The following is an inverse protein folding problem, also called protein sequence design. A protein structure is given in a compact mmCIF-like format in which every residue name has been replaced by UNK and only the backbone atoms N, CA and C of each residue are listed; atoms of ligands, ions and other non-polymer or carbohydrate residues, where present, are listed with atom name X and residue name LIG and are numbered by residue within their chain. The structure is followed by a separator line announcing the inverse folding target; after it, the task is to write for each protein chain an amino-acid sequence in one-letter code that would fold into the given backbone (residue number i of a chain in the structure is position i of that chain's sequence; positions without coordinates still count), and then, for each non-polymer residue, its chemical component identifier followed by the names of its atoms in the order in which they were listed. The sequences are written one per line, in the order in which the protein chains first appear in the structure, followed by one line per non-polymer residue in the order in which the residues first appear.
data_IF_216887966939
#
_entry.id   IF_216887966939
#
_cell.length_a   1.000
_cell.length_b   1.000
_cell.length_c   1.000
_cell.angle_alpha   90.00
_cell.angle_beta   90.00
_cell.angle_gamma   90.00
#
_symmetry.space_group_name_H-M   'P 1'
#
loop_
_entity.id
_entity.type
_entity.pdbx_description
1 polymer ?
#
# COMPACT_ATOMS: atom_id res chain seq x y z
N UNK A 1 8.38 -32.71 31.75
CA UNK A 1 9.33 -32.09 31.39
C UNK A 1 8.59 -30.61 30.25
N UNK A 2 8.74 -29.01 31.46
CA UNK A 2 8.33 -27.93 30.92
C UNK A 2 8.95 -27.84 29.66
N UNK A 3 8.56 -27.32 28.69
CA UNK A 3 9.00 -27.47 27.29
C UNK A 3 10.03 -26.15 27.46
N UNK A 4 11.60 -26.09 26.81
CA UNK A 4 12.69 -25.06 27.24
C UNK A 4 12.12 -23.56 27.32
N UNK A 5 11.07 -23.27 27.00
CA UNK A 5 10.81 -21.47 26.42
C UNK A 5 9.58 -20.69 27.50
N UNK A 6 9.14 -21.99 28.26
CA UNK A 6 8.45 -21.58 29.21
C UNK A 6 8.52 -20.38 30.66
N UNK A 7 8.54 -19.06 30.32
CA UNK A 7 8.56 -18.30 30.96
C UNK A 7 8.60 -18.40 32.96
N UNK A 8 9.69 -18.90 33.56
CA UNK A 8 9.54 -19.96 34.71
C UNK A 8 10.79 -19.29 36.11
N UNK A 9 11.51 -18.19 35.40
CA UNK A 9 12.62 -17.47 36.07
C UNK A 9 12.08 -16.11 36.14
N UNK A 10 12.83 -15.49 37.28
CA UNK A 10 12.60 -14.17 37.18
C UNK A 10 12.89 -13.24 36.25
N UNK A 11 14.27 -13.43 35.48
CA UNK A 11 14.45 -12.63 34.15
C UNK A 11 13.16 -12.59 33.29
N UNK A 12 12.93 -13.67 32.70
CA UNK A 12 11.62 -14.10 31.82
C UNK A 12 10.70 -13.07 32.22
N UNK A 13 10.25 -12.97 33.81
CA UNK A 13 9.05 -11.86 34.27
C UNK A 13 9.53 -10.48 33.76
N UNK A 14 10.45 -9.81 34.01
CA UNK A 14 11.17 -9.14 33.88
C UNK A 14 11.34 -8.38 32.56
N UNK A 15 11.60 -9.32 31.76
CA UNK A 15 11.18 -9.12 30.39
C UNK A 15 9.62 -8.76 29.66
N UNK A 16 8.87 -9.23 30.25
CA UNK A 16 7.67 -9.12 30.51
C UNK A 16 7.06 -7.72 30.58
N UNK A 17 7.64 -7.21 32.03
CA UNK A 17 7.75 -6.51 32.64
C UNK A 17 8.06 -5.02 31.54
N UNK A 18 9.24 -4.90 31.55
CA UNK A 18 10.00 -3.71 30.71
C UNK A 18 8.68 -3.92 29.37
N UNK A 19 8.39 -5.23 28.66
CA UNK A 19 7.52 -4.78 27.64
C UNK A 19 6.26 -3.87 27.54
N UNK A 20 6.12 -4.41 28.47
CA UNK A 20 4.53 -3.90 28.97
C UNK A 20 4.56 -1.89 29.42
N UNK A 21 5.88 -1.85 30.27
CA UNK A 21 6.15 -0.42 30.75
C UNK A 21 6.86 0.22 29.84
N UNK A 22 6.79 -0.50 28.38
CA UNK A 22 7.97 0.19 27.14
C UNK A 22 8.91 1.35 27.12
N UNK A 23 9.67 0.37 28.91
CA UNK A 23 11.37 0.50 29.43
C UNK A 23 12.11 -0.29 27.73
N UNK A 24 12.54 0.24 27.24
CA UNK A 24 13.45 0.11 25.52
C UNK A 24 14.72 -0.39 26.62
N UNK A 25 15.16 0.75 26.98
CA UNK A 25 16.10 0.45 27.56
C UNK A 25 16.94 -0.75 28.85
N UNK A 26 16.20 -0.91 29.94
CA UNK A 26 15.78 -1.91 30.68
C UNK A 26 15.80 -3.07 30.13
N UNK A 27 14.92 -3.47 28.89
CA UNK A 27 14.62 -4.09 28.01
C UNK A 27 15.82 -5.11 27.87
N UNK A 28 16.61 -3.72 27.11
CA UNK A 28 17.77 -4.34 26.30
C UNK A 28 18.93 -4.69 27.28
N UNK A 29 18.94 -3.81 28.13
CA UNK A 29 20.22 -4.06 29.26
C UNK A 29 19.90 -5.78 29.75
N UNK A 30 18.80 -6.11 30.22
CA UNK A 30 18.52 -8.04 30.29
C UNK A 30 18.37 -8.78 29.63
N UNK A 31 18.19 -8.72 28.33
CA UNK A 31 18.17 -9.59 27.34
C UNK A 31 19.83 -9.57 27.09
N UNK A 32 20.48 -8.46 27.06
CA UNK A 32 21.81 -8.85 26.44
C UNK A 32 22.91 -8.91 27.71
N UNK A 33 22.52 -8.54 28.73
CA UNK A 33 23.09 -9.09 29.69
C UNK A 33 23.71 -10.40 30.22
N UNK A 34 22.12 -11.03 30.07
CA UNK A 34 21.69 -12.11 30.60
C UNK A 34 21.78 -13.58 29.47
N UNK A 35 22.07 -12.24 28.23
CA UNK A 35 21.90 -13.51 26.82
C UNK A 35 20.39 -14.52 27.10
N UNK A 36 19.84 -13.97 27.04
CA UNK A 36 18.21 -14.08 27.32
C UNK A 36 17.72 -14.68 26.03
N UNK A 37 17.17 -15.75 26.04
CA UNK A 37 16.28 -16.14 24.57
C UNK A 37 15.06 -15.32 24.59
N UNK A 38 14.51 -14.20 23.50
CA UNK A 38 13.79 -13.87 23.25
C UNK A 38 12.17 -14.53 22.63
N UNK A 39 12.38 -15.78 22.66
CA UNK A 39 11.29 -16.39 22.28
C UNK A 39 10.79 -17.06 23.47
N UNK A 40 10.72 -16.86 24.81
CA UNK A 40 10.45 -16.36 25.88
C UNK A 40 8.97 -16.54 25.74
N UNK A 41 7.64 -17.73 26.25
CA UNK A 41 6.56 -17.37 26.23
C UNK A 41 5.86 -17.51 27.98
N UNK A 42 4.60 -16.77 28.28
CA UNK A 42 3.80 -16.85 29.30
C UNK A 42 2.82 -18.63 29.23
N UNK A 43 2.05 -18.70 30.22
CA UNK A 43 1.11 -19.85 30.20
C UNK A 43 0.41 -20.10 29.38
N UNK A 44 -0.48 -18.70 28.83
CA UNK A 44 -1.15 -18.70 27.47
C UNK A 44 -0.40 -18.38 26.34
N UNK A 45 1.07 -18.69 26.06
CA UNK A 45 1.61 -18.93 24.93
C UNK A 45 2.02 -17.43 24.20
N UNK A 46 1.88 -16.57 25.07
CA UNK A 46 2.00 -15.17 24.95
C UNK A 46 3.70 -14.81 24.87
N UNK A 47 4.23 -14.10 23.69
CA UNK A 47 5.35 -13.82 23.50
C UNK A 47 5.99 -12.50 24.40
N UNK A 48 7.28 -12.34 24.32
CA UNK A 48 7.38 -10.51 24.40
C UNK A 48 7.29 -10.14 23.24
N UNK A 49 7.40 -10.41 21.61
CA UNK A 49 7.25 -9.74 20.55
C UNK A 49 5.82 -9.17 20.25
N UNK A 50 4.93 -10.73 21.16
CA UNK A 50 3.50 -10.42 20.54
C UNK A 50 2.86 -9.34 21.85
N UNK A 51 3.41 -9.10 22.98
CA UNK A 51 3.28 -8.12 24.22
C UNK A 51 3.11 -6.90 23.51
N UNK A 52 4.79 -6.50 23.12
CA UNK A 52 5.26 -5.47 22.45
C UNK A 52 4.20 -4.97 20.88
N UNK A 53 3.66 -5.88 20.28
CA UNK A 53 2.78 -5.77 19.23
C UNK A 53 1.31 -4.97 19.67
N UNK A 54 1.15 -6.08 20.57
CA UNK A 54 -0.88 -5.56 21.32
C UNK A 54 -0.60 -4.32 21.73
N UNK A 55 0.82 -3.90 22.44
CA UNK A 55 0.50 -2.55 22.79
C UNK A 55 1.09 -1.54 22.11
N UNK A 56 1.86 -1.87 20.63
CA UNK A 56 2.22 -0.95 19.27
C UNK A 56 3.43 -0.17 19.95
N UNK A 57 4.56 -0.55 20.80
CA UNK A 57 5.60 -0.77 21.20
C UNK A 57 6.50 -0.81 19.93
N UNK A 58 6.48 -0.48 18.28
CA UNK A 58 7.36 -0.40 17.41
C UNK A 58 8.78 -0.74 17.75
N UNK A 59 9.52 0.08 18.56
CA UNK A 59 10.93 -0.23 18.74
C UNK A 59 11.54 -1.15 19.46
N UNK A 60 10.89 -1.84 20.58
CA UNK A 60 10.65 -3.02 20.83
C UNK A 60 10.30 -4.14 20.40
N UNK A 61 9.66 -4.07 19.45
CA UNK A 61 9.00 -5.13 18.50
C UNK A 61 10.52 -5.35 17.44
N UNK A 62 11.17 -4.21 16.49
CA UNK A 62 11.95 -4.00 16.20
C UNK A 62 13.63 -4.61 16.53
N UNK A 63 13.39 -4.70 17.97
CA UNK A 63 14.69 -4.86 18.74
C UNK A 63 14.77 -6.42 18.91
N UNK A 64 13.22 -6.56 19.45
CA UNK A 64 13.24 -8.33 19.30
C UNK A 64 13.52 -9.11 18.40
N UNK A 65 12.94 -8.97 17.10
CA UNK A 65 13.30 -9.11 15.84
C UNK A 65 14.62 -8.92 15.57
N UNK A 66 14.94 -8.09 15.99
CA UNK A 66 16.72 -8.41 15.36
C UNK A 66 17.60 -9.12 16.47
N UNK A 67 17.08 -9.54 17.50
CA UNK A 67 17.67 -10.08 18.27
C UNK A 67 16.77 -11.90 17.68
N UNK A 68 16.56 -12.08 17.04
CA UNK A 68 16.02 -13.01 16.02
C UNK A 68 14.72 -13.91 16.71
N UNK A 69 13.88 -13.10 17.01
CA UNK A 69 12.46 -13.72 17.43
C UNK A 69 11.58 -14.34 16.56
N UNK A 70 11.02 -15.42 16.94
CA UNK A 70 10.22 -15.81 16.01
C UNK A 70 8.67 -15.29 15.18
N UNK A 71 8.87 -14.30 14.06
CA UNK A 71 7.38 -13.45 13.88
C UNK A 71 6.52 -14.33 14.18
N UNK A 72 6.52 -15.61 13.49
CA UNK A 72 5.41 -16.50 12.92
C UNK A 72 4.75 -17.03 14.51
N UNK A 73 5.36 -17.37 15.16
CA UNK A 73 5.50 -17.93 16.89
C UNK A 73 4.00 -18.14 16.82
N UNK A 74 3.36 -19.50 16.77
CA UNK A 74 1.62 -19.88 16.83
C UNK A 74 2.01 -20.88 18.13
N UNK A 75 2.45 -20.58 19.55
CA UNK A 75 2.28 -21.29 20.18
C UNK A 75 1.49 -20.97 21.69
N UNK A 76 0.68 -19.48 21.14
CA UNK A 76 -0.58 -18.91 21.69
C UNK A 76 -1.57 -19.95 21.84
N UNK A 77 -2.23 -19.83 23.11
CA UNK A 77 -3.68 -21.30 23.43
C UNK A 77 -4.77 -20.88 22.29
N UNK A 78 -4.80 -20.25 21.90
CA UNK A 78 -5.90 -19.61 20.48
C UNK A 78 -5.29 -19.35 18.80
N UNK A 79 -3.90 -19.66 18.67
CA UNK A 79 -3.23 -19.50 17.66
C UNK A 79 -2.72 -18.26 17.58
N UNK A 80 -2.76 -17.06 18.42
CA UNK A 80 -2.58 -15.75 17.72
C UNK A 80 -1.44 -15.89 17.54
N UNK A 81 -0.88 -14.60 16.48
CA UNK A 81 0.53 -14.44 16.08
C UNK A 81 0.76 -12.99 16.52
N UNK A 82 1.87 -12.25 16.12
CA UNK A 82 2.52 -11.04 16.53
C UNK A 82 1.51 -9.68 15.54
N UNK A 83 1.41 -10.44 14.28
CA UNK A 83 0.24 -9.76 13.41
C UNK A 83 -0.88 -9.71 13.53
N UNK A 84 -1.11 -10.96 14.29
CA UNK A 84 -2.94 -10.83 14.96
C UNK A 84 -3.00 -9.64 16.24
N UNK A 85 -2.11 -9.62 17.33
CA UNK A 85 -1.96 -8.62 17.96
C UNK A 85 -1.26 -7.27 17.68
N UNK A 86 -1.14 -7.23 16.75
CA UNK A 86 -0.46 -5.83 15.81
C UNK A 86 -1.74 -4.78 15.51
N UNK A 87 -2.96 -6.08 14.64
CA UNK A 87 -3.60 -5.68 14.24
C UNK A 87 -5.03 -5.43 14.94
N UNK A 88 -4.69 -5.76 16.11
CA UNK A 88 -5.98 -5.41 17.58
C UNK A 88 -5.52 -4.31 17.87
N UNK A 89 -4.22 -3.79 18.15
CA UNK A 89 -3.47 -2.68 18.67
C UNK A 89 -4.36 -1.41 17.36
N UNK A 90 -4.45 -1.14 16.45
CA UNK A 90 -4.77 -0.58 15.43
C UNK A 90 -3.67 0.22 14.91
N UNK A 91 -2.44 -0.50 15.53
CA UNK A 91 -0.58 0.10 15.15
C UNK A 91 -0.32 -0.30 13.13
N UNK A 92 -0.71 0.62 12.65
CA UNK A 92 -0.40 -0.07 11.14
C UNK A 92 1.30 -0.34 11.31
N UNK A 93 2.08 0.51 11.82
CA UNK A 93 3.30 0.62 11.62
C UNK A 93 4.08 -0.28 11.97
N UNK A 94 3.51 -1.19 13.09
CA UNK A 94 3.88 -2.56 13.72
C UNK A 94 3.50 -3.71 13.21
N UNK A 95 2.24 -3.50 12.22
CA UNK A 95 1.81 -4.67 11.10
C UNK A 95 2.49 -4.69 9.91
N UNK A 96 3.17 -3.08 9.45
CA UNK A 96 4.37 -3.16 8.57
C UNK A 96 5.80 -3.66 8.78
N UNK A 97 6.06 -3.68 10.10
CA UNK A 97 7.19 -4.01 10.51
C UNK A 97 7.22 -5.16 10.93
N UNK A 98 6.26 -6.19 10.95
CA UNK A 98 6.58 -7.56 11.07
C UNK A 98 6.03 -8.14 9.97
N UNK A 99 5.09 -7.72 8.77
CA UNK A 99 5.37 -8.45 7.45
C UNK A 99 6.59 -8.13 6.79
N UNK A 100 7.58 -7.11 6.82
CA UNK A 100 8.49 -6.81 6.19
C UNK A 100 9.66 -8.02 7.03
N UNK A 101 9.38 -8.21 8.13
CA UNK A 101 10.63 -9.00 9.20
C UNK A 101 9.87 -10.91 8.56
N UNK A 102 8.69 -10.48 7.66
CA UNK A 102 8.33 -11.86 7.60
C UNK A 102 7.49 -12.85 7.93
N UNK A 103 6.53 -11.81 8.60
CA UNK A 103 5.06 -12.42 9.22
C UNK A 103 4.50 -13.07 7.71
N UNK A 104 3.75 -14.19 8.33
CA UNK A 104 2.82 -14.57 7.54
C UNK A 104 1.87 -13.62 7.35
N UNK A 105 1.38 -13.34 6.10
CA UNK A 105 -0.02 -12.03 6.03
C UNK A 105 -1.48 -12.70 6.23
N UNK A 106 -1.28 -13.98 6.50
CA UNK A 106 -2.61 -14.54 6.54
C UNK A 106 -3.11 -15.99 7.43
N UNK A 107 -2.09 -15.95 8.70
CA UNK A 107 -2.34 -17.05 9.40
C UNK A 107 -3.92 -16.87 10.08
N UNK A 108 -4.69 -18.57 10.32
CA UNK A 108 -5.52 -18.45 10.82
C UNK A 108 -4.91 -18.56 12.59
N UNK A 109 -5.86 -18.28 13.43
CA UNK A 109 -6.35 -18.24 14.31
C UNK A 109 -7.25 -19.72 14.95
N UNK A 110 -7.30 -20.23 16.21
CA UNK A 110 -8.35 -20.83 16.30
C UNK A 110 -9.62 -20.80 16.05
N UNK A 111 -10.39 -19.26 15.36
CA UNK A 111 -11.84 -19.53 14.91
C UNK A 111 -11.50 -18.93 13.95
N UNK A 112 -10.60 -19.72 12.56
CA UNK A 112 -10.57 -19.12 11.56
C UNK A 112 -10.34 -17.91 11.08
N UNK A 113 -10.05 -16.72 12.00
CA UNK A 113 -9.76 -15.53 11.49
C UNK A 113 -8.41 -15.08 11.19
N UNK A 114 -7.85 -14.01 10.42
CA UNK A 114 -6.91 -13.66 10.03
C UNK A 114 -6.68 -12.46 10.35
N UNK A 115 -5.30 -11.86 10.71
CA UNK A 115 -5.21 -10.41 11.23
C UNK A 115 -6.13 -9.46 10.83
N UNK A 116 -5.67 -9.26 9.66
CA UNK A 116 -7.06 -8.15 8.66
C UNK A 116 -8.21 -8.55 9.14
N UNK A 117 -8.60 -9.87 9.27
CA UNK A 117 -10.42 -9.71 9.76
C UNK A 117 -10.64 -9.39 10.95
N UNK A 118 -9.32 -9.70 11.90
CA UNK A 118 -9.34 -9.14 13.26
C UNK A 118 -9.50 -7.44 13.75
N UNK A 119 -8.53 -6.73 13.02
CA UNK A 119 -8.44 -5.48 12.79
C UNK A 119 -9.50 -4.71 12.08
N UNK A 120 -10.16 -5.42 10.98
CA UNK A 120 -11.71 -5.09 10.91
C UNK A 120 -12.96 -5.24 11.66
N UNK A 121 -13.21 -6.06 12.41
CA UNK A 121 -13.95 -6.26 13.47
C UNK A 121 -13.94 -5.11 14.40
N UNK A 122 -12.45 -4.36 14.54
CA UNK A 122 -12.47 -3.51 15.72
C UNK A 122 -12.42 -1.91 14.94
N UNK A 123 -12.35 -2.51 13.46
CA UNK A 123 -12.64 -0.83 12.75
C UNK A 123 -11.22 -0.03 12.41
N UNK A 124 -10.31 -0.78 12.66
CA UNK A 124 -8.75 -0.58 12.49
C UNK A 124 -8.41 -0.34 10.68
N UNK A 125 -8.78 0.36 10.17
CA UNK A 125 -8.74 -0.22 8.64
C UNK A 125 -7.63 0.63 8.21
N UNK A 126 -6.48 1.41 8.76
CA UNK A 126 -5.16 1.73 8.40
C UNK A 126 -4.11 0.04 8.15
N UNK A 127 -4.66 -0.89 9.92
CA UNK A 127 -4.35 -1.90 9.75
C UNK A 127 -4.98 -3.09 8.83
N UNK A 128 -6.12 -3.17 8.40
CA UNK A 128 -6.22 -4.31 7.29
C UNK A 128 -5.91 -3.20 6.15
N UNK A 129 -6.11 -2.00 5.75
CA UNK A 129 -5.05 -1.76 4.15
C UNK A 129 -3.30 -1.83 4.03
N UNK A 130 -3.05 -1.79 5.06
CA UNK A 130 -1.43 -2.47 5.50
C UNK A 130 -0.95 -3.90 4.76
N UNK A 131 -2.33 -4.65 5.53
CA UNK A 131 -1.87 -5.81 5.54
C UNK A 131 -2.51 -6.81 4.15
N UNK A 132 -3.40 -6.43 3.80
CA UNK A 132 -4.07 -6.66 2.33
C UNK A 132 -3.51 -5.95 1.42
N UNK A 133 -2.67 -5.00 1.43
CA UNK A 133 -1.67 -4.77 0.40
C UNK A 133 -0.34 -5.21 0.45
N UNK A 134 -0.27 -5.86 1.71
CA UNK A 134 1.03 -6.30 1.24
C UNK A 134 1.31 -7.54 0.43
N UNK A 135 2.80 -7.75 -0.22
CA UNK A 135 2.88 -8.69 -0.81
C UNK A 135 4.62 -8.80 -0.26
N UNK A 136 5.05 -9.82 0.54
CA UNK A 136 6.61 -9.96 0.23
C UNK A 136 7.09 -9.94 -0.98
N UNK A 137 8.64 -9.46 -0.96
CA UNK A 137 9.41 -9.38 -2.14
C UNK A 137 9.44 -10.92 -2.68
N UNK A 138 9.79 -11.94 -1.77
CA UNK A 138 9.87 -13.10 -2.35
C UNK A 138 8.80 -13.76 -3.38
N UNK A 139 7.32 -12.64 -3.03
CA UNK A 139 6.50 -13.32 -4.08
C UNK A 139 6.48 -13.02 -5.89
N UNK A 140 7.60 -11.55 -5.92
CA UNK A 140 8.03 -11.47 -6.81
C UNK A 140 8.74 -12.05 -7.38
N UNK A 141 10.19 -12.10 -6.76
CA UNK A 141 11.12 -12.94 -7.12
C UNK A 141 10.95 -14.43 -7.07
N UNK A 142 9.80 -15.04 -7.21
CA UNK A 142 9.16 -16.14 -7.90
C UNK A 142 9.48 -16.26 -9.13
N UNK A 143 8.86 -14.89 -9.56
CA UNK A 143 8.79 -15.12 -11.18
C UNK A 143 10.84 -15.23 -11.84
N UNK A 144 11.31 -14.49 -10.72
CA UNK A 144 12.55 -14.79 -11.63
C UNK A 144 13.52 -16.26 -11.50
N UNK A 145 12.67 -16.67 -11.16
CA UNK A 145 12.86 -18.27 -11.10
C UNK A 145 12.43 -19.00 -12.06
N UNK A 146 12.76 -20.29 -12.54
CA UNK A 146 12.79 -21.52 -13.65
C UNK A 146 11.48 -22.42 -12.68
N UNK A 147 10.41 -22.77 -12.95
CA UNK A 147 9.94 -24.00 -12.56
C UNK A 147 9.54 -24.74 -13.11
N UNK A 148 9.19 -25.83 -12.98
CA UNK A 148 8.97 -27.10 -13.70
C UNK A 148 9.78 -27.40 -15.23
N UNK A 149 8.92 -27.28 -16.17
CA UNK A 149 9.68 -27.52 -17.87
C UNK A 149 10.14 -26.31 -17.93
N UNK A 150 10.29 -24.90 -17.71
CA UNK A 150 10.80 -23.98 -18.03
C UNK A 150 12.24 -23.79 -18.05
N UNK A 151 12.42 -23.71 -19.62
CA UNK A 151 14.07 -23.23 -19.50
C UNK A 151 14.37 -21.77 -19.33
N UNK A 152 13.51 -20.85 -18.67
CA UNK A 152 13.99 -19.59 -19.24
C UNK A 152 13.20 -18.87 -17.82
N UNK A 153 13.43 -17.98 -16.96
CA UNK A 153 12.46 -17.40 -16.20
C UNK A 153 11.69 -16.25 -16.83
N UNK A 154 10.40 -16.42 -16.06
CA UNK A 154 9.55 -15.27 -16.56
C UNK A 154 9.83 -13.94 -16.68
N UNK A 155 10.58 -13.28 -15.81
CA UNK A 155 11.14 -11.93 -15.52
C UNK A 155 12.44 -12.11 -14.97
N UNK A 156 13.49 -11.44 -15.65
CA UNK A 156 14.56 -11.56 -14.97
C UNK A 156 14.46 -10.52 -13.99
N UNK A 157 16.12 -10.80 -12.82
CA UNK A 157 16.14 -10.51 -11.65
C UNK A 157 16.02 -9.21 -11.19
N UNK A 158 16.55 -8.40 -12.30
CA UNK A 158 16.54 -7.22 -12.20
C UNK A 158 15.44 -6.55 -11.88
N UNK A 159 14.71 -6.91 -12.36
CA UNK A 159 12.99 -6.49 -12.47
C UNK A 159 12.57 -6.45 -11.03
N UNK A 160 12.68 -7.78 -10.34
CA UNK A 160 12.26 -8.24 -8.60
C UNK A 160 11.81 -6.74 -8.21
N UNK A 161 12.61 -5.83 -8.00
CA UNK A 161 12.71 -4.79 -6.27
C UNK A 161 12.17 -3.73 -7.34
N UNK A 162 12.80 -3.29 -8.63
CA UNK A 162 11.36 -2.21 -9.12
C UNK A 162 10.36 -2.54 -9.02
N UNK A 163 9.65 -4.04 -9.43
CA UNK A 163 8.28 -4.44 -9.55
C UNK A 163 7.57 -4.22 -7.87
N UNK A 164 8.51 -4.81 -7.09
CA UNK A 164 7.85 -4.46 -5.90
C UNK A 164 7.51 -3.58 -5.41
N UNK A 165 8.77 -2.85 -5.34
CA UNK A 165 8.32 -1.42 -5.00
C UNK A 165 7.50 -1.02 -5.82
N UNK A 166 6.76 -1.06 -7.26
CA UNK A 166 6.21 -0.91 -8.08
C UNK A 166 4.42 -1.07 -7.30
N UNK A 167 4.15 -2.41 -7.12
CA UNK A 167 2.87 -2.65 -6.47
C UNK A 167 2.88 -2.39 -5.07
N UNK A 168 3.76 -2.07 -4.29
CA UNK A 168 3.27 -1.83 -2.82
C UNK A 168 3.49 -0.33 -2.46
N UNK A 169 2.85 0.39 -3.85
CA UNK A 169 2.31 1.60 -4.32
C UNK A 169 0.98 1.69 -2.99
N UNK A 170 0.59 2.68 -2.44
CA UNK A 170 -0.59 2.94 -1.99
C UNK A 170 -1.36 4.09 -2.94
N UNK A 171 -0.94 4.79 -3.39
CA UNK A 171 -1.77 5.52 -4.41
C UNK A 171 -2.18 5.17 -5.52
N UNK A 172 -3.40 5.22 -5.72
CA UNK A 172 -3.58 4.31 -6.81
C UNK A 172 -4.16 5.43 -8.11
N UNK A 173 -4.20 6.81 -7.89
CA UNK A 173 -4.53 7.51 -8.91
C UNK A 173 -3.36 7.16 -10.29
N UNK A 174 -4.19 7.33 -11.41
CA UNK A 174 -3.80 6.86 -12.71
C UNK A 174 -2.21 7.20 -13.12
N UNK A 175 -2.19 8.60 -13.16
CA UNK A 175 -1.03 9.39 -12.96
C UNK A 175 -0.22 9.13 -12.12
N UNK A 176 -0.16 8.70 -10.81
CA UNK A 176 0.73 8.16 -9.99
C UNK A 176 1.17 7.06 -9.87
N UNK A 177 0.36 6.51 -10.64
CA UNK A 177 1.31 5.00 -10.65
C UNK A 177 1.64 4.58 -11.87
N UNK A 178 1.50 5.37 -13.15
CA UNK A 178 2.24 5.77 -14.17
C UNK A 178 3.56 6.40 -13.99
N UNK A 179 3.47 7.44 -13.03
CA UNK A 179 4.98 8.05 -12.78
C UNK A 179 5.70 6.82 -11.59
N UNK A 180 4.79 6.13 -11.29
CA UNK A 180 6.06 5.01 -10.61
C UNK A 180 6.32 3.70 -11.16
N UNK A 181 6.14 3.69 -12.72
CA UNK A 181 6.85 2.85 -13.39
C UNK A 181 8.19 3.23 -12.85
N UNK A 182 9.73 2.92 -12.87
CA UNK A 182 10.38 2.87 -13.36
C UNK A 182 11.13 3.10 -14.20
N UNK A 183 12.37 3.44 -14.80
CA UNK A 183 13.11 3.34 -16.10
C UNK A 183 13.05 1.68 -16.14
N UNK A 184 13.42 1.27 -15.51
CA UNK A 184 14.29 -0.31 -15.55
C UNK A 184 12.53 -0.94 -16.04
N UNK A 185 11.25 -0.90 -15.59
CA UNK A 185 10.39 -1.24 -15.68
C UNK A 185 9.40 -0.88 -17.26
N UNK A 186 9.73 0.00 -17.40
CA UNK A 186 9.40 0.68 -18.92
C UNK A 186 10.34 -0.09 -19.98
N UNK A 187 11.32 -0.99 -20.14
CA UNK A 187 12.09 -1.13 -20.56
C UNK A 187 11.76 -2.69 -21.45
N UNK A 188 10.58 -2.98 -20.62
CA UNK A 188 9.55 -4.44 -20.95
C UNK A 188 8.16 -4.42 -20.62
N UNK A 189 7.69 -2.97 -20.26
CA UNK A 189 6.20 -2.78 -20.01
C UNK A 189 5.10 -4.41 -20.41
N UNK A 190 5.28 -5.05 -21.48
CA UNK A 190 4.91 -5.94 -21.78
C UNK A 190 4.80 -7.31 -20.87
N UNK A 191 5.61 -7.41 -21.13
CA UNK A 191 6.17 -8.59 -19.88
C UNK A 191 5.64 -7.94 -18.12
N UNK A 192 5.96 -6.72 -17.87
CA UNK A 192 5.85 -6.20 -16.57
C UNK A 192 4.18 -6.99 -16.70
N UNK A 193 3.52 -6.10 -17.31
CA UNK A 193 1.86 -6.20 -17.29
C UNK A 193 1.62 -7.79 -17.35
N UNK A 194 2.70 -9.01 -17.92
CA UNK A 194 2.02 -9.81 -17.51
C UNK A 194 2.28 -10.81 -16.92
N UNK A 195 3.34 -10.31 -15.70
CA UNK A 195 3.40 -10.70 -14.36
C UNK A 195 2.32 -10.41 -13.39
N UNK A 196 1.97 -9.18 -13.66
CA UNK A 196 0.99 -8.32 -13.19
C UNK A 196 -0.46 -9.24 -12.88
N UNK A 197 -0.85 -10.00 -14.13
CA UNK A 197 -1.81 -10.33 -14.72
C UNK A 197 -1.68 -12.04 -13.76
N UNK A 198 -0.55 -12.69 -14.16
CA UNK A 198 -0.12 -13.80 -13.08
C UNK A 198 -0.36 -13.86 -12.02
N UNK A 199 0.33 -12.78 -11.12
CA UNK A 199 0.46 -12.33 -9.70
C UNK A 199 -1.32 -12.17 -9.61
N UNK A 200 -2.19 -11.61 -10.20
CA UNK A 200 -3.60 -11.50 -9.74
C UNK A 200 -4.34 -12.62 -9.78
N UNK A 201 -4.02 -13.37 -10.93
CA UNK A 201 -4.42 -14.83 -10.62
C UNK A 201 -3.95 -15.79 -9.67
N UNK A 202 -2.78 -15.84 -9.06
CA UNK A 202 -2.26 -16.66 -7.92
C UNK A 202 -2.98 -16.21 -7.24
N UNK A 203 -3.18 -14.77 -6.76
CA UNK A 203 -3.65 -14.43 -5.73
C UNK A 203 -5.00 -14.93 -5.73
N UNK A 204 -5.69 -15.18 -5.98
CA UNK A 204 -6.86 -15.83 -6.20
C UNK A 204 -7.16 -17.11 -6.40
N UNK A 205 -6.03 -18.26 -6.52
CA UNK A 205 -5.84 -19.29 -6.24
C UNK A 205 -5.69 -19.96 -5.51
N UNK A 206 -4.93 -18.96 -4.23
CA UNK A 206 -4.86 -19.57 -2.82
C UNK A 206 -5.77 -20.31 -1.44
N UNK A 207 -7.36 -20.14 -3.07
CA UNK A 207 -8.31 -20.89 -1.63
C UNK A 207 -8.78 -19.90 -0.65
N UNK A 208 -8.62 -20.48 0.81
CA UNK A 208 -9.16 -19.88 1.95
C UNK A 208 -8.46 -18.64 2.38
N UNK A 209 -6.93 -18.40 1.41
CA UNK A 209 -5.81 -17.75 1.79
C UNK A 209 -6.37 -16.58 0.50
N UNK A 210 -7.38 -16.49 -0.03
CA UNK A 210 -7.49 -15.68 -1.25
C UNK A 210 -7.35 -14.34 -0.80
N UNK A 211 -7.06 -12.96 -1.27
CA UNK A 211 -6.44 -12.00 -1.45
C UNK A 211 -7.36 -11.50 -2.26
N UNK A 212 -8.34 -11.36 -2.36
CA UNK A 212 -9.49 -10.33 -3.38
C UNK A 212 -8.97 -8.65 -3.62
N UNK A 213 -8.23 -8.26 -2.70
CA UNK A 213 -8.35 -7.12 -3.04
C UNK A 213 -6.88 -6.29 -3.32
N UNK A 214 -6.08 -7.56 -3.08
CA UNK A 214 -4.64 -7.38 -4.09
C UNK A 214 -4.96 -8.07 -5.45
N UNK A 215 -5.50 -9.12 -5.69
CA UNK A 215 -5.74 -9.78 -6.82
C UNK A 215 -6.23 -8.28 -7.82
N UNK A 216 -6.90 -7.89 -7.27
CA UNK A 216 -8.15 -6.51 -7.75
C UNK A 216 -6.75 -5.33 -8.20
N UNK A 217 -5.89 -5.13 -7.31
CA UNK A 217 -5.01 -4.18 -7.29
C UNK A 217 -3.90 -4.21 -8.26
N UNK A 218 -3.54 -5.66 -8.19
CA UNK A 218 -2.60 -6.30 -10.10
C UNK A 218 -3.70 -6.18 -10.86
N UNK A 219 -4.42 -6.91 -10.95
CA UNK A 219 -5.07 -6.54 -12.22
C UNK A 219 -5.62 -4.86 -12.54
N UNK A 220 -5.75 -4.08 -11.83
CA UNK A 220 -5.89 -2.31 -12.05
C UNK A 220 -4.73 -2.06 -12.22
N UNK A 221 -3.36 -2.57 -11.96
CA UNK A 221 -2.01 -1.94 -11.85
C UNK A 221 -1.44 -2.14 -13.56
N UNK A 222 -2.00 -3.42 -14.00
CA UNK A 222 -1.88 -4.80 -15.30
C UNK A 222 -2.37 -3.14 -16.38
N UNK A 223 -3.87 -2.84 -16.00
CA UNK A 223 -4.31 -2.30 -16.85
C UNK A 223 -3.96 -0.56 -17.07
N UNK A 224 -3.52 0.18 -16.24
CA UNK A 224 -2.49 1.35 -16.28
C UNK A 224 -1.56 0.82 -17.30
N UNK A 225 -0.48 -0.12 -16.80
CA UNK A 225 0.26 -0.66 -17.68
C UNK A 225 0.06 -0.55 -19.29
N UNK A 226 -1.19 -1.17 -19.48
CA UNK A 226 -1.95 -1.48 -21.24
C UNK A 226 -2.35 0.00 -21.39
N UNK A 227 -2.24 0.82 -20.75
CA UNK A 227 -2.66 2.04 -21.29
C UNK A 227 -1.41 2.88 -21.54
N UNK A 228 -0.57 2.69 -20.67
CA UNK A 228 1.12 3.21 -20.92
C UNK A 228 1.40 2.86 -22.25
N UNK A 229 1.37 1.63 -22.49
CA UNK A 229 1.99 0.94 -23.05
C UNK A 229 0.94 0.83 -24.90
N UNK A 230 -0.24 1.66 -24.74
CA UNK A 230 -0.63 2.10 -25.75
C UNK A 230 -0.63 3.34 -25.85
N UNK A 231 0.04 4.22 -25.48
CA UNK A 231 0.93 5.70 -26.05
C UNK A 231 2.16 5.48 -26.60
N UNK A 232 2.58 4.35 -26.44
CA UNK A 232 3.72 4.02 -27.15
C UNK A 232 3.39 3.68 -28.64
N UNK A 233 2.83 3.36 -28.97
CA UNK A 233 2.60 2.81 -30.48
C UNK A 233 1.85 4.26 -31.37
N UNK A 234 1.57 5.51 -30.54
CA UNK A 234 0.66 6.47 -31.17
C UNK A 234 1.54 7.43 -31.96
N UNK A 235 2.89 7.75 -31.43
CA UNK A 235 3.39 8.44 -32.18
C UNK A 235 4.68 8.09 -32.78
N UNK A 236 5.04 7.87 -34.05
CA UNK A 236 5.95 7.73 -35.25
C UNK A 236 7.22 8.22 -34.94
N UNK A 237 6.50 9.75 -34.61
CA UNK A 237 7.72 10.87 -34.67
C UNK A 237 8.26 11.41 -33.45
N UNK A 238 9.52 10.91 -33.05
CA UNK A 238 10.84 11.24 -31.86
C UNK A 238 9.87 11.30 -30.83
N UNK A 239 10.55 10.03 -30.02
CA UNK A 239 11.58 9.91 -28.74
C UNK A 239 10.33 10.74 -27.79
N UNK A 240 9.24 10.75 -28.00
CA UNK A 240 8.17 11.23 -26.59
C UNK A 240 8.02 9.78 -25.78
N UNK A 241 8.24 10.31 -24.19
CA UNK A 241 7.82 9.56 -23.01
C UNK A 241 7.03 8.62 -23.35
N UNK A 242 6.55 7.68 -23.07
CA UNK A 242 4.75 7.32 -22.77
C UNK A 242 4.19 6.99 -21.23
N UNK A 243 4.88 7.12 -20.76
CA UNK A 243 4.78 7.77 -19.15
C UNK A 243 3.86 8.96 -19.72
N UNK A 244 5.00 10.10 -20.19
CA UNK A 244 4.27 11.50 -20.10
C UNK A 244 3.22 11.66 -21.19
N UNK A 245 3.32 10.97 -21.90
CA UNK A 245 2.02 10.83 -23.09
C UNK A 245 0.68 10.09 -22.17
N UNK A 246 0.86 9.14 -22.01
CA UNK A 246 -0.08 8.80 -20.42
C UNK A 246 -0.53 9.83 -19.50
N UNK A 247 -0.01 10.46 -18.56
CA UNK A 247 -0.10 11.69 -17.98
C UNK A 247 -0.80 13.00 -19.06
N UNK A 248 0.06 13.04 -19.89
CA UNK A 248 -1.07 14.43 -20.51
C UNK A 248 -2.64 14.15 -21.54
N UNK A 249 -2.07 12.65 -21.58
CA UNK A 249 -4.15 12.27 -21.82
C UNK A 249 -5.12 12.27 -20.61
N UNK A 250 -4.39 11.79 -19.32
CA UNK A 250 -5.56 11.89 -17.95
C UNK A 250 -5.40 13.77 -17.76
N UNK A 251 -4.37 14.40 -17.78
CA UNK A 251 -4.46 15.99 -17.32
C UNK A 251 -5.34 16.67 -18.12
N UNK A 252 -6.07 16.39 -19.15
CA UNK A 252 -7.02 17.30 -20.07
C UNK A 252 -7.87 17.83 -19.35
N UNK A 253 -8.53 19.03 -18.86
CA UNK A 253 -9.32 19.50 -17.90
C UNK A 253 -10.86 19.00 -18.96
N UNK A 254 -11.87 18.43 -17.96
CA UNK A 254 -12.74 17.80 -17.53
C UNK A 254 -12.96 16.36 -18.57
N UNK A 255 -12.40 16.90 -19.93
CA UNK A 255 -12.26 15.13 -20.73
C UNK A 255 -11.76 14.41 -20.09
N UNK A 256 -9.99 14.96 -19.00
CA UNK A 256 -9.43 13.89 -18.40
C UNK A 256 -10.29 13.09 -16.92
N UNK A 257 -10.74 13.95 -16.43
CA UNK A 257 -12.06 13.31 -15.54
C UNK A 257 -12.99 12.44 -15.68
N UNK A 258 -13.40 12.95 -16.63
CA UNK A 258 -14.38 11.81 -17.57
C UNK A 258 -13.45 10.57 -17.85
N UNK A 259 -12.24 11.11 -18.81
CA UNK A 259 -11.57 9.68 -19.23
C UNK A 259 -10.62 8.76 -18.05
N UNK A 260 -10.86 9.61 -16.94
CA UNK A 260 -10.49 8.73 -15.80
C UNK A 260 -11.91 7.88 -14.84
N UNK A 261 -12.66 8.45 -15.12
CA UNK A 261 -14.00 7.94 -14.79
C UNK A 261 -14.25 6.56 -15.77
N UNK A 262 -13.85 6.64 -17.04
CA UNK A 262 -14.51 5.93 -17.85
C UNK A 262 -13.29 4.69 -17.89
N UNK A 263 -11.79 5.05 -17.73
CA UNK A 263 -10.95 3.86 -17.82
C UNK A 263 -10.80 3.41 -16.43
N UNK A 264 -11.58 3.80 -15.36
CA UNK A 264 -11.76 2.98 -13.92
C UNK A 264 -13.04 2.30 -13.60
N UNK A 265 -13.94 2.54 -14.65
CA UNK A 265 -15.08 1.63 -15.06
C UNK A 265 -14.84 0.02 -15.65
N UNK A 266 -14.55 1.03 -16.72
CA UNK A 266 -14.01 -0.39 -17.63
C UNK A 266 -12.62 -1.20 -17.12
N UNK A 267 -11.99 -0.88 -16.42
CA UNK A 267 -10.88 -1.77 -15.28
C UNK A 267 -11.57 -2.90 -14.34
N UNK A 268 -12.62 -2.00 -13.73
CA UNK A 268 -13.64 -2.75 -13.00
C UNK A 268 -14.67 -4.07 -13.78
N UNK A 269 -14.89 -3.40 -15.06
CA UNK A 269 -15.65 -4.53 -16.27
C UNK A 269 -14.74 -5.64 -16.33
N UNK A 270 -13.25 -5.56 -16.43
CA UNK A 270 -12.73 -5.67 -17.07
C UNK A 270 -12.27 -6.81 -16.22
N UNK A 271 -12.37 -7.21 -14.77
CA UNK A 271 -11.84 -8.01 -13.80
C UNK A 271 -12.30 -9.52 -14.01
N UNK A 272 -11.61 -10.54 -13.94
CA UNK A 272 -11.95 -11.63 -13.91
C UNK A 272 -12.66 -11.84 -13.26
N UNK A 273 -12.75 -12.02 -11.80
CA UNK A 273 -12.91 -12.87 -10.86
C UNK A 273 -14.23 -12.44 -10.78
N UNK A 274 -15.22 -12.69 -11.66
CA UNK A 274 -16.85 -12.29 -10.96
C UNK A 274 -17.45 -12.57 -9.60
N UNK A 275 -17.07 -13.67 -9.10
CA UNK A 275 -17.92 -14.17 -7.90
C UNK A 275 -17.43 -13.69 -6.45
N UNK A 276 -16.23 -13.09 -6.67
CA UNK A 276 -15.38 -12.38 -5.42
C UNK A 276 -16.39 -11.02 -4.78
N UNK A 277 -16.53 -11.12 -3.54
CA UNK A 277 -16.69 -9.78 -2.71
C UNK A 277 -16.98 -8.43 -3.46
N UNK A 278 -15.17 -8.11 -3.80
CA UNK A 278 -14.96 -7.21 -4.00
C UNK A 278 -15.72 -6.63 -5.11
N UNK A 279 -15.08 -7.31 -6.02
CA UNK A 279 -15.73 -7.19 -6.98
C UNK A 279 -17.43 -6.72 -7.30
N UNK A 280 -17.94 -8.02 -6.70
CA UNK A 280 -19.33 -7.33 -6.21
C UNK A 280 -19.87 -6.27 -5.70
N UNK A 281 -19.11 -5.73 -4.72
CA UNK A 281 -19.46 -4.21 -4.17
C UNK A 281 -19.03 -3.50 -5.31
N UNK A 282 -18.02 -3.37 -6.13
CA UNK A 282 -17.69 -2.05 -6.49
C UNK A 282 -18.40 -2.08 -7.68
N UNK A 283 -19.18 -3.13 -8.15
CA UNK A 283 -20.40 -3.39 -9.86
C UNK A 283 -21.48 -2.68 -9.39
N UNK A 284 -22.03 -2.94 -7.91
CA UNK A 284 -23.28 -2.55 -7.36
C UNK A 284 -23.45 -0.88 -7.04
N UNK A 285 -22.17 -0.12 -6.76
CA UNK A 285 -21.94 1.12 -6.10
C UNK A 285 -21.73 1.57 -7.45
N UNK A 286 -21.29 0.96 -8.65
CA UNK A 286 -20.88 1.71 -10.09
C UNK A 286 -22.10 1.60 -10.91
N UNK A 287 -23.05 1.25 -10.33
CA UNK A 287 -24.26 0.82 -11.18
C UNK A 287 -25.38 1.64 -11.24
N UNK A 288 -24.80 2.51 -9.81
CA UNK A 288 -26.36 3.77 -9.33
C UNK A 288 -25.79 4.96 -10.53
N UNK A 289 -26.38 5.29 -11.32
CA UNK A 289 -25.73 6.58 -12.37
C UNK A 289 -26.51 8.14 -11.73
N UNK A 290 -27.27 8.12 -11.02
CA UNK A 290 -27.81 9.22 -10.21
C UNK A 290 -26.66 9.75 -9.03
N UNK A 291 -26.12 8.75 -8.50
CA UNK A 291 -25.85 9.09 -7.32
C UNK A 291 -24.14 8.12 -7.01
N UNK A 292 -23.75 7.83 -7.92
CA UNK A 292 -22.55 6.81 -7.95
C UNK A 292 -21.60 8.05 -7.39
N UNK A 293 -20.63 7.41 -6.42
CA UNK A 293 -19.37 8.04 -5.72
C UNK A 293 -18.32 8.03 -7.58
N UNK A 294 -17.38 9.07 -7.53
CA UNK A 294 -16.22 9.12 -8.76
C UNK A 294 -15.40 7.67 -8.59
N UNK A 295 -15.18 7.23 -9.76
CA UNK A 295 -14.89 5.52 -10.07
C UNK A 295 -13.75 5.66 -9.16
N UNK A 296 -12.49 6.75 -9.06
CA UNK A 296 -11.69 6.70 -8.04
C UNK A 296 -11.55 6.85 -7.06
N UNK A 297 -12.21 7.29 -6.61
CA UNK A 297 -12.79 7.12 -4.73
C UNK A 297 -13.07 5.88 -4.89
N UNK A 298 -14.10 5.38 -5.21
CA UNK A 298 -14.30 3.84 -5.02
C UNK A 298 -13.37 2.86 -5.15
N UNK A 299 -12.40 2.58 -6.10
CA UNK A 299 -11.30 2.09 -6.17
C UNK A 299 -10.12 2.48 -5.34
N UNK A 300 -10.30 3.52 -5.12
CA UNK A 300 -9.48 3.93 -3.69
C UNK A 300 -9.84 3.19 -2.54
N UNK A 301 -11.30 3.31 -2.51
CA UNK A 301 -11.40 2.61 -0.96
C UNK A 301 -11.08 1.30 -0.86
N UNK A 302 -11.70 0.33 -2.08
CA UNK A 302 -11.54 -0.63 -2.26
C UNK A 302 -10.19 -1.48 -2.01
N UNK A 303 -9.39 -0.60 -2.57
CA UNK A 303 -8.03 -1.00 -2.37
C UNK A 303 -7.28 -0.96 -1.14
N UNK A 304 -7.11 0.56 -0.67
CA UNK A 304 -6.76 1.01 0.81
C UNK A 304 -7.75 0.84 2.00
N UNK A 305 -8.49 0.51 1.56
CA UNK A 305 -9.78 0.40 2.80
C UNK A 305 -10.36 1.88 2.62
N UNK A 306 -11.27 2.04 3.55
CA UNK A 306 -11.69 3.27 4.27
C UNK A 306 -11.00 3.76 5.14
N UNK A 307 -10.59 4.99 4.82
CA UNK A 307 -10.04 6.21 5.59
C UNK A 307 -11.05 7.11 6.36
N UNK A 308 -10.65 7.17 7.55
CA UNK A 308 -11.68 7.91 8.61
C UNK A 308 -11.83 9.24 7.94
N UNK A 309 -12.27 10.28 8.66
CA UNK A 309 -12.89 11.31 8.30
C UNK A 309 -11.52 12.44 8.03
N UNK A 310 -11.08 12.71 7.04
CA UNK A 310 -9.55 13.74 6.71
C UNK A 310 -10.47 14.87 5.93
N UNK A 311 -11.50 15.90 6.36
CA UNK A 311 -11.50 16.86 5.53
C UNK A 311 -10.52 17.80 4.88
N UNK A 312 -9.61 17.97 5.12
CA UNK A 312 -7.98 18.63 4.27
C UNK A 312 -7.33 18.19 4.20
N UNK A 313 -7.26 17.03 3.51
CA UNK A 313 -6.09 16.64 2.92
C UNK A 313 -5.60 17.31 1.45
N UNK A 314 -4.44 18.04 1.75
CA UNK A 314 -4.06 19.08 0.69
C UNK A 314 -3.43 17.38 -0.51
N UNK A 315 -3.96 17.79 -1.55
CA UNK A 315 -3.83 16.66 -2.84
C UNK A 315 -2.02 17.39 -3.69
N UNK A 316 -1.85 16.47 -4.11
CA UNK A 316 -1.00 17.23 -5.55
C UNK A 316 -2.17 17.24 -6.72
N UNK A 317 -2.12 18.28 -7.49
CA UNK A 317 -3.31 18.22 -8.52
C UNK A 317 -2.52 17.85 -9.72
N UNK A 318 -1.53 17.21 -9.55
CA UNK A 318 -1.18 16.28 -11.15
C UNK A 318 -1.48 14.85 -10.81
N UNK A 319 -0.85 14.24 -9.72
CA UNK A 319 -0.80 12.70 -9.60
C UNK A 319 -2.05 12.46 -8.04
N UNK A 320 -2.64 13.32 -7.14
CA UNK A 320 -3.69 13.12 -6.28
C UNK A 320 -2.81 12.70 -5.13
N UNK A 321 -1.90 12.90 -5.12
CA UNK A 321 -0.35 12.20 -3.37
C UNK A 321 -1.02 13.11 -2.65
N UNK A 322 -1.67 12.88 -1.39
CA UNK A 322 -1.95 13.42 -0.37
C UNK A 322 -0.50 13.90 0.42
N UNK A 323 -0.69 15.33 1.11
CA UNK A 323 0.00 15.80 1.54
C UNK A 323 1.35 16.57 1.20
N UNK A 324 0.43 17.05 -0.09
CA UNK A 324 1.27 17.75 -1.71
C UNK A 324 2.12 19.10 -0.91
N UNK A 325 2.90 19.48 -0.79
CA UNK A 325 4.06 20.92 0.04
C UNK A 325 4.01 21.73 -0.71
N UNK A 326 4.32 21.49 -1.88
CA UNK A 326 4.64 22.52 -3.04
C UNK A 326 3.60 23.14 -3.72
N UNK A 327 3.65 24.35 -2.77
CA UNK A 327 2.40 25.85 -4.29
C UNK A 327 2.76 26.17 -5.24
N UNK A 328 2.04 26.29 -6.18
CA UNK A 328 2.27 27.16 -7.33
C UNK A 328 3.01 28.94 -6.79
N UNK A 329 3.88 29.12 -7.49
CA UNK A 329 4.64 30.61 -7.24
C UNK A 329 4.25 31.36 -7.22
N UNK A 330 3.14 31.26 -8.68
CA UNK A 330 1.85 32.42 -8.93
C UNK A 330 0.75 32.36 -7.78
N UNK A 331 -0.27 31.63 -8.34
CA UNK A 331 -1.21 31.62 -8.01
C UNK A 331 -1.41 31.58 -6.50
N UNK A 332 -0.65 30.41 -5.77
CA UNK A 332 -0.53 29.36 -4.61
C UNK A 332 -1.43 28.41 -3.63
N UNK A 333 -2.74 29.05 -4.79
CA UNK A 333 -3.94 27.59 -4.77
C UNK A 333 -3.67 26.43 -5.18
N UNK A 334 -2.80 26.11 -5.81
CA UNK A 334 -2.58 24.54 -6.56
C UNK A 334 -1.30 24.20 -5.76
N UNK A 335 -1.29 22.68 -5.30
CA UNK A 335 -0.19 22.09 -4.81
C UNK A 335 0.52 20.90 -5.63
N UNK A 336 1.74 20.64 -5.87
CA UNK A 336 2.45 19.98 -6.40
C UNK A 336 3.21 19.02 -5.22
N UNK A 337 3.48 17.62 -5.41
CA UNK A 337 4.00 17.21 -4.58
C UNK A 337 6.21 17.53 -4.93
N UNK A 338 6.18 18.05 -6.24
CA UNK A 338 7.42 18.28 -6.32
C UNK A 338 7.81 19.22 -8.12
N UNK A 339 8.57 19.63 -8.76
CA UNK A 339 9.03 20.53 -9.86
C UNK A 339 8.69 20.08 -10.82
N UNK A 340 8.67 18.05 -10.96
CA UNK A 340 7.69 17.31 -12.27
C UNK A 340 6.56 17.28 -11.96
N UNK A 341 5.81 17.17 -11.44
CA UNK A 341 4.38 17.26 -10.91
C UNK A 341 3.78 18.68 -11.46
N UNK A 342 4.60 19.87 -11.15
CA UNK A 342 4.42 21.42 -11.89
C UNK A 342 4.26 20.97 -12.97
N UNK A 343 5.51 20.47 -13.70
CA UNK A 343 5.69 20.91 -15.27
C UNK A 343 4.73 20.12 -15.81
N UNK A 344 4.72 18.43 -15.24
CA UNK A 344 3.52 17.80 -16.38
C UNK A 344 2.02 18.33 -16.19
N UNK A 345 1.84 19.23 -15.20
CA UNK A 345 0.24 19.58 -15.29
C UNK A 345 0.24 21.35 -16.33
N UNK A 346 1.68 22.19 -15.63
CA UNK A 346 1.85 23.17 -16.09
C UNK A 346 1.02 23.72 -17.46
N UNK A 347 1.08 22.49 -18.55
CA UNK A 347 0.58 22.86 -19.94
C UNK A 347 -0.82 23.58 -19.62
N UNK A 348 -2.00 22.58 -19.09
CA UNK A 348 -3.24 22.84 -18.27
C UNK A 348 -3.06 24.48 -17.62
N UNK A 349 -2.54 24.18 -16.28
CA UNK A 349 -2.45 25.24 -15.35
C UNK A 349 -2.13 26.26 -15.81
N UNK A 350 -1.41 26.62 -16.48
CA UNK A 350 -0.87 28.07 -17.01
C UNK A 350 -2.17 28.98 -17.36
N UNK A 351 -3.20 29.06 -18.23
CA UNK A 351 -4.33 29.28 -18.26
C UNK A 351 -5.07 29.69 -17.20
N UNK A 352 -5.53 29.25 -16.47
CA UNK A 352 -6.16 29.45 -14.89
C UNK A 352 -5.39 30.36 -14.32
N UNK A 353 -3.99 29.91 -14.05
CA UNK A 353 -3.13 30.23 -13.06
C UNK A 353 -2.97 31.92 -13.47
N UNK A 354 -3.35 32.37 -14.49
CA UNK A 354 -2.91 34.02 -14.75
C UNK A 354 -4.16 34.77 -14.41
N UNK A 355 -5.40 33.78 -15.01
CA UNK A 355 -6.27 34.70 -14.63
C UNK A 355 -6.74 34.78 -12.94
N UNK A 356 -6.10 33.68 -12.03
CA UNK A 356 -6.49 33.88 -10.79
C UNK A 356 -5.37 35.41 -10.45
N UNK A 357 -3.99 35.23 -11.45
CA UNK A 357 -3.08 36.08 -10.36
C UNK A 357 -3.60 37.24 -10.95
N UNK A 358 -4.16 37.43 -12.00
CA UNK A 358 -4.94 39.03 -12.26
C UNK A 358 -5.32 39.49 -11.33
N UNK A 359 -6.99 38.42 -10.95
CA UNK A 359 -7.81 38.65 -9.93
C UNK A 359 -7.31 39.24 -8.67
N UNK A 360 -6.30 38.13 -8.09
CA UNK A 360 -5.24 38.55 -6.96
C UNK A 360 -4.73 40.18 -6.48
N UNK A 361 -3.92 40.22 -8.14
CA UNK A 361 -3.11 41.79 -7.92
C UNK A 361 -4.19 42.74 -7.97
N UNK A 362 -5.58 42.58 -8.54
CA UNK A 362 -6.54 43.12 -8.67
C UNK A 362 -6.88 43.69 -7.27
N UNK A 363 -7.54 42.50 -6.25
CA UNK A 363 -7.48 42.54 -5.35
C UNK A 363 -6.87 43.38 -4.10
N UNK A 364 -5.43 42.89 -4.64
CA UNK A 364 -4.37 43.84 -3.23
C UNK A 364 -4.30 45.40 -3.62
N UNK A 365 -4.42 45.62 -5.56
CA UNK A 365 -4.61 46.79 -5.57
C UNK A 365 -5.91 48.20 -5.10
N UNK A 366 -6.92 47.32 -5.25
CA UNK A 366 -8.07 47.94 -4.31
C UNK A 366 -8.56 47.98 -2.85
N UNK A 367 -7.51 47.06 -2.40
CA UNK A 367 -7.13 47.12 -0.85
C UNK A 367 -6.04 48.05 -0.40
N UNK A 368 -4.89 48.18 -1.48
CA UNK A 368 -3.77 49.47 -1.14
C UNK A 368 -4.78 51.11 -1.52
N UNK A 369 -5.74 51.39 -2.08
CA UNK A 369 -6.19 52.11 -2.33
C UNK A 369 -7.19 52.99 -1.34
N UNK A 370 -7.82 51.99 -0.43
CA UNK A 370 -8.95 51.60 0.64
C UNK A 370 -7.88 52.87 1.81
N UNK A 371 -6.54 52.38 1.91
CA UNK A 371 -6.08 53.13 3.26
C UNK A 371 -5.37 54.20 2.89
#
# INVERSE_FOLDING_TARGET
MAPANVCTGEEGKLVFYYVAKNDFLSLKSIILQHNLNVDIYDEHGMTPLKSAAYNGHKEICQFLLDQGADVNCKNHEHGYTALHFAALSGNAEVCQLLLDSGANSHPLNSVGRTPSQMAAFVGFHNCVAVINNYIPKSEVEYYTLTHGLETEPKLPSVYASPLHKFIMQVNVHPVRVALNLQPTLIEDLPRIKKILELMCEKEMKRGAESNEVMSFKLHYLSCIVAEVIKCSFRSPEKQSDPVELFVRKILVRKRGEEYIDFLIRDIVREFPFRECTIFRQMVTSLANQKDSPPALSLVTVAINGQRGFSDDVKTCATCGEEKASKKCSKCKQVQYCDRECQRLHWFVHKKECNRNNEELINKMENSVKIN
#
